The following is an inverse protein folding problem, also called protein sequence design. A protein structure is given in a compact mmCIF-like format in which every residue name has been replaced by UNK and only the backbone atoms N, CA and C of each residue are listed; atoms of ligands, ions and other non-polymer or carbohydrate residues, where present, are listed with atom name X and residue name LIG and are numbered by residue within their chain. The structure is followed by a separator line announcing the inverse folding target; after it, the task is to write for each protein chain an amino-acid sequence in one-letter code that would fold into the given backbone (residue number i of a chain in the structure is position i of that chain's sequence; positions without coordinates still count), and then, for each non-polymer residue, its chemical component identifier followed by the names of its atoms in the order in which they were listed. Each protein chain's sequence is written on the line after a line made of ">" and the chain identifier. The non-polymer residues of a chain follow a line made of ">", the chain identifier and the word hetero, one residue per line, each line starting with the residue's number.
data_IF_345240180264
#
_entry.id   IF_345240180264
#
_cell.length_a   1.000
_cell.length_b   1.000
_cell.length_c   1.000
_cell.angle_alpha   90.00
_cell.angle_beta   90.00
_cell.angle_gamma   90.00
#
_symmetry.space_group_name_H-M   'P 1'
#
loop_
_entity.id
_entity.type
_entity.pdbx_description
1 polymer ?
#
# COMPACT_ATOMS: atom_id res chain seq x y z
N UNK A 1 14.06 1.51 -28.79
CA UNK A 1 15.65 1.58 -27.55
C UNK A 1 16.96 0.70 -28.35
N UNK A 2 18.22 0.33 -28.07
CA UNK A 2 18.91 -0.18 -28.49
C UNK A 2 19.32 -1.87 -27.39
N UNK A 3 17.84 -1.82 -26.66
CA UNK A 3 17.66 -2.49 -25.60
C UNK A 3 17.06 -3.28 -25.42
N UNK A 4 15.57 -3.26 -26.58
CA UNK A 4 14.22 -3.64 -26.17
C UNK A 4 13.06 -3.14 -25.58
N UNK A 5 13.49 -2.03 -24.43
CA UNK A 5 12.55 -1.22 -24.07
C UNK A 5 11.99 0.18 -24.91
N UNK A 6 10.46 -0.03 -24.59
CA UNK A 6 10.35 1.11 -24.91
C UNK A 6 9.51 1.74 -23.93
N UNK A 7 9.42 3.02 -23.31
CA UNK A 7 8.98 3.82 -22.29
C UNK A 7 7.57 3.95 -23.13
N UNK A 8 6.33 4.03 -22.33
CA UNK A 8 5.07 4.73 -21.98
C UNK A 8 4.30 5.40 -21.12
N UNK A 9 4.24 6.41 -21.53
CA UNK A 9 3.63 7.41 -21.01
C UNK A 9 2.20 6.81 -20.59
N UNK A 10 2.21 7.14 -18.87
CA UNK A 10 0.29 6.74 -18.87
C UNK A 10 0.03 7.90 -18.46
N UNK A 11 -1.11 8.20 -18.70
CA UNK A 11 -2.38 9.26 -18.43
C UNK A 11 -3.23 8.66 -17.15
N UNK A 12 -3.21 8.84 -16.23
CA UNK A 12 -3.76 8.70 -15.02
C UNK A 12 -5.65 8.96 -15.27
N UNK A 13 -5.45 9.99 -16.36
CA UNK A 13 -6.93 9.83 -16.27
C UNK A 13 -7.77 9.17 -18.00
N UNK A 14 -6.77 8.46 -18.49
CA UNK A 14 -7.39 7.32 -19.57
C UNK A 14 -7.04 6.11 -18.68
N UNK A 15 -7.79 5.85 -18.42
CA UNK A 15 -8.03 4.16 -17.70
C UNK A 15 -9.38 3.42 -18.23
N UNK A 16 -8.89 1.84 -18.40
CA UNK A 16 -7.26 1.25 -18.46
C UNK A 16 -6.37 1.82 -19.17
N UNK A 17 -5.23 1.64 -19.13
CA UNK A 17 -4.15 2.24 -19.98
C UNK A 17 -3.81 1.15 -20.83
N UNK A 18 -4.30 -0.51 -20.04
CA UNK A 18 -3.64 -1.51 -20.58
C UNK A 18 -5.27 -2.66 -20.70
N UNK A 19 -5.55 -2.78 -21.76
CA UNK A 19 -6.44 -3.79 -21.65
C UNK A 19 -6.40 -4.87 -23.09
N UNK A 20 -5.88 -6.59 -22.71
CA UNK A 20 -5.97 -7.32 -23.42
C UNK A 20 -7.20 -8.17 -23.48
N UNK A 21 -7.55 -8.24 -23.27
CA UNK A 21 -8.81 -9.03 -22.85
C UNK A 21 -8.83 -9.91 -22.14
N UNK A 22 -7.75 -10.24 -20.83
CA UNK A 22 -7.55 -10.95 -20.01
C UNK A 22 -7.32 -10.45 -18.78
N UNK A 23 -6.29 -9.53 -19.55
CA UNK A 23 -5.62 -8.55 -18.30
C UNK A 23 -5.94 -7.34 -18.65
N UNK A 24 -6.63 -6.45 -17.35
CA UNK A 24 -6.69 -4.87 -17.66
C UNK A 24 -6.25 -4.34 -16.66
N UNK A 25 -4.99 -3.34 -16.78
CA UNK A 25 -4.65 -2.65 -16.00
C UNK A 25 -5.19 -1.00 -16.10
N UNK A 26 -5.67 -0.66 -14.99
CA UNK A 26 -6.00 0.69 -14.31
C UNK A 26 -5.12 1.43 -13.70
N UNK A 27 -4.18 2.68 -14.28
CA UNK A 27 -3.45 3.92 -12.78
C UNK A 27 -4.51 4.81 -12.53
N UNK A 28 -4.71 4.77 -11.89
CA UNK A 28 -5.31 6.55 -10.61
C UNK A 28 -4.68 7.47 -9.38
N UNK A 29 -4.91 8.49 -9.83
CA UNK A 29 -4.06 9.65 -8.75
C UNK A 29 -4.21 9.04 -7.46
N UNK A 30 -3.18 8.94 -6.39
CA UNK A 30 -3.63 9.15 -5.38
C UNK A 30 -2.91 10.44 -4.82
N UNK A 31 -3.15 10.76 -3.48
CA UNK A 31 -2.77 11.86 -2.38
C UNK A 31 -1.17 11.51 -1.95
N UNK A 32 -0.17 12.47 -2.42
CA UNK A 32 1.01 12.04 -1.97
C UNK A 32 1.84 13.73 -1.75
N UNK A 33 1.02 14.93 -1.36
CA UNK A 33 2.00 16.03 -1.77
C UNK A 33 2.95 16.16 -0.55
N UNK A 34 3.92 16.54 -1.13
CA UNK A 34 4.31 17.43 -2.38
C UNK A 34 4.65 16.70 -3.65
N UNK A 35 4.94 15.54 -3.48
CA UNK A 35 5.11 14.53 -4.31
C UNK A 35 4.10 14.21 -5.40
N UNK A 36 3.73 14.65 -6.67
CA UNK A 36 2.65 15.03 -7.59
C UNK A 36 3.40 14.31 -9.29
N UNK A 37 2.26 13.30 -9.60
CA UNK A 37 1.46 12.73 -9.27
C UNK A 37 2.07 11.59 -8.55
N UNK A 38 1.55 10.83 -7.63
CA UNK A 38 1.25 9.59 -7.00
C UNK A 38 0.39 8.71 -7.34
N UNK A 39 0.81 7.33 -8.19
CA UNK A 39 -0.31 6.25 -8.49
C UNK A 39 -0.11 5.36 -7.74
N UNK A 40 -1.79 5.07 -7.65
CA UNK A 40 -2.10 3.54 -7.45
C UNK A 40 -2.15 2.65 -8.28
N UNK A 41 -2.74 1.09 -8.55
CA UNK A 41 -2.67 0.48 -10.04
C UNK A 41 -3.62 0.02 -9.37
N UNK A 42 -4.89 -0.60 -10.63
CA UNK A 42 -5.35 -1.95 -10.62
C UNK A 42 -5.42 -2.73 -11.25
N UNK A 43 -4.93 -4.38 -10.79
CA UNK A 43 -5.04 -5.25 -11.73
C UNK A 43 -6.35 -6.11 -12.07
N UNK A 44 -6.85 -6.17 -13.00
CA UNK A 44 -8.29 -7.26 -13.29
C UNK A 44 -7.31 -8.52 -14.11
N UNK A 45 -7.46 -9.78 -13.52
CA UNK A 45 -7.17 -10.56 -14.54
C UNK A 45 -7.95 -12.20 -14.11
N UNK A 46 -8.67 -12.38 -15.30
CA UNK A 46 -9.54 -13.72 -15.23
C UNK A 46 -10.63 -13.65 -14.24
N UNK A 47 -10.94 -12.88 -13.83
CA UNK A 47 -12.44 -12.23 -12.46
C UNK A 47 -11.92 -12.43 -11.10
N UNK A 48 -10.41 -12.29 -10.99
CA UNK A 48 -9.60 -11.84 -9.86
C UNK A 48 -9.26 -10.56 -10.00
N UNK A 49 -8.55 -9.58 -8.72
CA UNK A 49 -8.12 -8.37 -8.44
C UNK A 49 -7.42 -8.20 -7.93
N UNK A 50 -5.96 -7.34 -7.62
CA UNK A 50 -5.12 -6.74 -7.16
C UNK A 50 -4.93 -5.38 -7.56
N UNK A 51 -4.78 -4.43 -6.30
CA UNK A 51 -4.81 -3.31 -6.30
C UNK A 51 -3.34 -2.85 -5.22
N UNK A 52 -2.77 -1.66 -6.24
CA UNK A 52 -1.31 -1.27 -5.08
C UNK A 52 -2.25 0.00 -4.83
N UNK A 53 -1.90 0.63 -3.72
CA UNK A 53 -2.08 1.73 -3.54
C UNK A 53 -1.33 2.89 -3.97
N UNK A 54 0.39 2.63 -4.35
CA UNK A 54 1.23 3.76 -4.69
C UNK A 54 1.14 4.55 -2.66
N UNK A 55 2.55 5.30 -2.79
CA UNK A 55 2.39 6.09 -1.36
C UNK A 55 1.40 7.16 -1.44
N UNK A 56 0.31 7.44 -0.62
CA UNK A 56 -0.94 8.18 -0.33
C UNK A 56 -0.87 8.23 1.10
N UNK A 57 -1.81 9.32 1.55
CA UNK A 57 -2.74 9.56 2.53
C UNK A 57 -4.22 8.39 2.48
N UNK A 58 -4.74 8.73 3.19
CA UNK A 58 -6.91 8.48 2.88
C UNK A 58 -7.08 9.10 1.59
N UNK A 59 -7.42 8.17 0.32
CA UNK A 59 -7.60 8.66 -0.84
C UNK A 59 -9.14 8.17 -1.55
N UNK A 60 -9.58 9.15 -1.57
CA UNK A 60 -11.28 8.33 -2.03
C UNK A 60 -11.21 8.32 -3.65
N UNK A 61 -10.05 8.18 -4.12
CA UNK A 61 -9.78 7.66 -5.16
C UNK A 61 -9.38 6.12 -5.25
N UNK A 62 -8.26 6.29 -4.01
CA UNK A 62 -8.00 4.48 -3.59
C UNK A 62 -8.98 3.55 -3.39
N UNK A 63 -10.15 4.07 -2.35
CA UNK A 63 -11.09 4.10 -1.88
C UNK A 63 -12.08 2.97 -2.99
N UNK A 64 -12.24 4.04 -4.33
CA UNK A 64 -13.43 3.56 -5.08
C UNK A 64 -12.64 2.62 -6.29
N UNK A 65 -11.26 2.31 -6.55
CA UNK A 65 -10.57 1.77 -6.92
C UNK A 65 -10.07 0.01 -6.36
N UNK A 66 -10.24 0.67 -5.47
CA UNK A 66 -10.32 -0.86 -4.05
C UNK A 66 -11.38 -1.67 -3.78
N UNK A 67 -12.60 -1.09 -4.39
CA UNK A 67 -14.09 -1.61 -4.37
C UNK A 67 -14.02 -3.12 -4.59
N UNK A 68 -14.20 -4.06 -4.04
CA UNK A 68 -14.53 -5.56 -4.06
C UNK A 68 -13.45 -5.86 -4.64
N UNK A 69 -12.25 -5.85 -4.43
CA UNK A 69 -11.07 -6.23 -5.07
C UNK A 69 -10.38 -7.45 -3.99
N UNK A 70 -9.80 -8.88 -4.73
CA UNK A 70 -9.45 -9.53 -3.89
C UNK A 70 -8.27 -9.33 -2.76
N UNK A 71 -7.35 -8.42 -3.53
CA UNK A 71 -6.33 -8.26 -2.32
C UNK A 71 -6.11 -6.61 -2.37
N UNK A 72 -5.80 -5.73 -1.51
CA UNK A 72 -5.33 -4.62 -1.60
C UNK A 72 -3.89 -4.65 -0.81
N UNK A 73 -2.77 -4.29 -1.55
CA UNK A 73 -1.42 -3.70 -0.84
C UNK A 73 -1.73 -2.53 -0.87
N UNK A 74 -1.28 -2.08 -0.05
CA UNK A 74 -1.46 -0.93 0.81
C UNK A 74 -0.08 -0.43 1.70
N UNK A 75 0.05 0.68 1.33
CA UNK A 75 1.63 1.07 1.79
C UNK A 75 1.12 1.27 3.31
N UNK A 76 1.89 1.64 4.31
CA UNK A 76 2.00 2.29 5.88
C UNK A 76 3.12 2.72 6.15
N UNK A 77 2.47 3.53 7.32
CA UNK A 77 3.64 4.28 7.95
C UNK A 77 3.33 4.41 9.83
N UNK A 78 4.10 4.11 10.43
CA UNK A 78 3.36 3.49 11.48
C UNK A 78 3.88 5.23 12.57
N UNK A 79 2.89 5.84 12.88
CA UNK A 79 2.80 7.18 13.31
C UNK A 79 3.60 7.21 14.82
N UNK A 80 3.11 6.30 15.60
CA UNK A 80 3.41 5.66 16.88
C UNK A 80 4.94 5.54 17.05
N UNK A 81 5.38 5.00 16.46
CA UNK A 81 7.02 4.74 15.92
C UNK A 81 8.00 5.88 15.06
N UNK A 82 6.99 6.64 14.53
CA UNK A 82 7.58 7.67 13.49
C UNK A 82 8.04 9.03 14.87
N UNK A 83 6.56 9.28 15.79
CA UNK A 83 6.79 10.31 16.32
C UNK A 83 7.93 10.35 17.46
N UNK A 84 8.08 8.70 18.08
CA UNK A 84 8.76 8.12 19.06
C UNK A 84 10.78 8.92 18.21
N UNK A 85 10.45 8.25 16.96
CA UNK A 85 11.89 8.41 16.32
C UNK A 85 12.11 9.60 16.37
N UNK A 86 11.37 11.23 15.91
CA UNK A 86 11.49 12.14 15.93
C UNK A 86 12.01 13.33 16.82
N UNK A 87 10.85 12.39 17.93
CA UNK A 87 11.45 12.98 19.72
C UNK A 87 12.76 12.37 19.99
N UNK A 88 13.34 11.37 19.37
CA UNK A 88 14.72 11.21 19.48
C UNK A 88 15.62 11.50 18.53
N UNK A 89 15.91 12.00 18.01
CA UNK A 89 16.94 12.81 17.35
C UNK A 89 16.13 14.43 17.59
N UNK A 90 15.28 14.81 17.68
CA UNK A 90 15.35 16.09 18.59
C UNK A 90 16.13 16.29 19.60
N UNK A 91 16.02 14.98 20.79
CA UNK A 91 16.44 15.12 21.85
C UNK A 91 18.63 14.84 21.73
N UNK A 92 18.93 14.99 20.65
CA UNK A 92 20.32 14.60 20.29
C UNK A 92 20.81 15.52 18.65
N UNK A 93 19.76 16.80 19.13
CA UNK A 93 19.80 18.01 17.88
C UNK A 93 20.59 17.56 16.39
N UNK A 94 19.47 15.97 16.20
CA UNK A 94 19.67 16.28 14.83
C UNK A 94 18.32 16.25 14.68
N UNK A 95 18.01 17.85 14.14
CA UNK A 95 16.54 18.83 13.01
C UNK A 95 16.44 18.18 12.34
N UNK A 96 17.36 18.15 11.28
CA UNK A 96 17.20 17.41 9.86
C UNK A 96 16.75 15.90 9.87
N UNK A 97 16.71 15.17 10.63
CA UNK A 97 16.47 13.77 10.48
C UNK A 97 14.91 13.81 11.21
N UNK A 98 14.88 14.66 12.34
CA UNK A 98 13.66 15.06 12.81
C UNK A 98 12.67 15.91 12.09
N UNK A 99 12.80 16.52 11.42
CA UNK A 99 12.13 17.11 10.25
C UNK A 99 11.76 16.48 9.23
N UNK A 100 12.20 15.63 8.71
CA UNK A 100 11.89 14.54 7.96
C UNK A 100 11.29 13.27 8.62
N UNK A 101 11.08 13.32 9.69
CA UNK A 101 10.08 11.97 10.72
C UNK A 101 8.69 13.10 10.45
N UNK A 102 9.17 14.33 10.63
CA UNK A 102 7.24 14.84 10.94
C UNK A 102 7.08 14.98 9.71
N UNK A 103 7.32 15.74 8.64
CA UNK A 103 7.40 15.95 7.85
C UNK A 103 6.41 13.92 6.95
N UNK A 104 7.04 13.19 7.00
CA UNK A 104 6.46 11.35 6.22
C UNK A 104 4.99 11.60 7.00
N UNK A 105 4.75 11.80 8.22
CA UNK A 105 3.36 12.02 8.64
C UNK A 105 1.98 12.58 7.66
N UNK A 106 2.38 13.37 7.07
CA UNK A 106 1.40 14.39 6.24
C UNK A 106 1.28 13.94 5.19
N UNK A 107 1.65 12.40 4.86
CA UNK A 107 2.17 11.96 3.09
C UNK A 107 1.60 10.47 3.24
N UNK A 108 1.85 9.98 4.45
CA UNK A 108 1.32 8.58 4.49
C UNK A 108 0.80 8.01 5.26
N UNK A 109 -0.16 7.11 5.23
CA UNK A 109 -1.13 6.33 5.61
C UNK A 109 -0.80 5.83 6.88
N UNK A 110 -1.84 5.60 8.13
CA UNK A 110 -1.45 4.75 9.15
C UNK A 110 -1.99 3.43 9.07
N UNK A 111 -1.20 2.28 9.63
CA UNK A 111 -2.12 0.97 9.31
C UNK A 111 -3.67 0.81 9.53
N UNK A 112 -4.19 1.65 10.98
CA UNK A 112 -5.27 1.74 10.96
C UNK A 112 -6.52 2.61 10.07
N UNK A 113 -5.79 3.45 9.33
CA UNK A 113 -6.84 4.30 8.01
C UNK A 113 -6.55 3.40 7.10
N UNK A 114 -5.77 2.82 6.65
CA UNK A 114 -5.34 1.78 5.53
C UNK A 114 -6.22 0.44 5.68
N UNK A 115 -6.44 -0.39 6.95
CA UNK A 115 -7.75 -1.11 7.70
C UNK A 115 -9.04 -0.46 7.27
N UNK A 116 -9.45 0.86 7.75
CA UNK A 116 -10.42 1.49 7.35
C UNK A 116 -11.03 1.33 5.81
N UNK A 117 -10.04 1.82 4.76
CA UNK A 117 -10.09 2.10 3.67
C UNK A 117 -10.72 1.19 3.31
N UNK A 118 -9.64 -0.37 4.01
CA UNK A 118 -9.65 -1.85 3.29
C UNK A 118 -11.75 -2.75 3.51
N UNK A 119 -12.22 -2.07 4.74
CA UNK A 119 -12.90 -2.09 5.02
C UNK A 119 -14.19 -1.92 4.21
N UNK A 120 -13.72 -0.46 4.30
CA UNK A 120 -14.99 0.38 3.54
C UNK A 120 -15.40 -0.09 1.57
N UNK A 121 -13.65 -0.15 1.49
CA UNK A 121 -13.88 -0.70 -0.04
C UNK A 121 -14.28 -2.23 -0.17
N UNK A 122 -14.81 -3.28 1.07
CA UNK A 122 -15.23 -4.73 0.86
C UNK A 122 -13.90 -4.97 0.33
N UNK A 123 -13.01 -5.19 0.65
CA UNK A 123 -11.22 -6.35 0.16
C UNK A 123 -11.62 -7.16 0.68
N UNK A 124 -11.20 -8.48 0.27
CA UNK A 124 -11.01 -9.66 0.84
C UNK A 124 -9.62 -9.71 2.01
N UNK A 125 -8.97 -9.07 1.46
CA UNK A 125 -7.42 -9.17 1.67
C UNK A 125 -6.72 -7.76 1.83
N UNK A 126 -6.42 -7.64 3.19
CA UNK A 126 -5.20 -6.49 2.99
C UNK A 126 -3.85 -6.81 3.34
N UNK A 127 -2.69 -6.56 2.18
CA UNK A 127 -1.74 -6.93 2.62
C UNK A 127 -0.74 -5.33 2.71
N UNK A 128 0.00 -5.05 4.32
CA UNK A 128 0.57 -3.99 4.22
C UNK A 128 1.95 -4.22 3.54
N UNK A 129 2.58 -2.93 2.72
CA UNK A 129 3.75 -3.16 2.20
C UNK A 129 4.42 -1.52 2.36
N UNK A 130 5.68 -1.61 1.58
CA UNK A 130 6.24 -0.36 1.79
C UNK A 130 6.22 0.23 3.33
N UNK A 131 6.66 -0.72 4.14
CA UNK A 131 6.37 -0.23 5.63
C UNK A 131 7.26 0.97 6.39
N UNK A 132 6.61 1.99 6.54
CA UNK A 132 7.75 2.80 7.47
C UNK A 132 7.98 3.37 8.99
N UNK A 133 8.45 2.72 9.80
CA UNK A 133 9.31 1.92 9.48
C UNK A 133 9.54 0.82 9.73
N UNK A 134 10.33 -0.13 8.58
CA UNK A 134 10.12 -1.34 8.60
C UNK A 134 10.23 -2.21 10.04
N UNK A 135 9.77 -2.92 10.32
CA UNK A 135 9.73 -3.32 11.66
C UNK A 135 10.71 -5.13 11.51
N UNK A 136 11.69 -4.37 12.11
CA UNK A 136 12.91 -5.59 12.18
C UNK A 136 12.73 -7.02 13.10
N UNK A 137 12.13 -6.50 13.82
CA UNK A 137 11.50 -7.61 15.50
C UNK A 137 10.22 -7.56 15.86
N UNK A 138 9.34 -8.56 16.07
CA UNK A 138 8.15 -8.89 16.45
C UNK A 138 7.66 -7.76 17.02
N UNK A 139 7.95 -7.70 17.90
CA UNK A 139 7.64 -6.39 18.41
C UNK A 139 6.79 -5.05 18.11
N UNK A 140 8.06 -4.96 17.24
CA UNK A 140 7.89 -3.54 16.66
C UNK A 140 6.64 -3.99 15.25
N UNK A 141 6.82 -5.24 15.07
CA UNK A 141 5.34 -5.59 14.24
C UNK A 141 3.75 -5.61 15.10
N UNK A 142 3.93 -5.82 15.86
CA UNK A 142 2.69 -5.93 17.02
C UNK A 142 2.13 -4.39 17.08
N UNK A 143 3.47 -3.52 17.48
CA UNK A 143 3.11 -2.12 17.71
C UNK A 143 2.68 -1.50 16.18
N UNK A 144 3.70 -1.91 15.45
CA UNK A 144 2.93 -1.55 13.95
C UNK A 144 1.36 -1.30 13.38
N UNK A 145 1.02 -2.88 13.72
CA UNK A 145 -0.52 -3.49 13.81
C UNK A 145 -1.18 -3.22 14.62
N UNK A 146 -1.12 -2.78 15.77
CA UNK A 146 -1.97 -2.11 17.41
C UNK A 146 -3.13 -1.95 16.58
N UNK A 147 -4.29 -3.12 16.85
CA UNK A 147 -5.90 -2.23 17.02
C UNK A 147 -6.70 -2.36 15.29
N UNK A 148 -5.43 -2.93 14.40
CA UNK A 148 -5.65 -3.26 13.04
C UNK A 148 -6.65 -4.67 12.59
N UNK A 149 -6.34 -5.35 12.94
CA UNK A 149 -7.36 -6.79 13.72
C UNK A 149 -8.98 -6.48 14.47
N UNK A 150 -9.02 -5.55 15.13
CA UNK A 150 -9.91 -4.86 15.43
C UNK A 150 -10.80 -4.57 14.29
N UNK A 151 -10.22 -3.44 13.16
CA UNK A 151 -10.97 -3.15 12.60
C UNK A 151 -11.16 -4.08 11.00
N UNK A 152 -10.20 -4.70 10.77
CA UNK A 152 -9.81 -5.76 9.65
C UNK A 152 -9.00 -6.93 9.86
N UNK A 153 -9.58 -7.95 10.13
CA UNK A 153 -9.16 -9.15 10.64
C UNK A 153 -8.09 -10.03 9.23
N UNK A 154 -8.76 -9.45 8.30
CA UNK A 154 -8.04 -10.70 7.21
C UNK A 154 -6.53 -9.57 6.82
N UNK A 155 -6.11 -9.53 7.55
CA UNK A 155 -4.46 -8.76 6.93
C UNK A 155 -3.15 -9.43 7.31
N UNK A 156 -1.97 -8.98 6.47
CA UNK A 156 -1.16 -9.28 6.44
C UNK A 156 -0.23 -8.33 6.36
N UNK A 157 0.90 -8.69 7.35
CA UNK A 157 2.01 -7.45 7.46
C UNK A 157 3.52 -8.27 6.40
N UNK A 158 3.64 -7.06 5.32
CA UNK A 158 4.21 -8.34 4.42
C UNK A 158 6.21 -8.18 4.73
N UNK A 159 6.39 -8.87 4.23
CA UNK A 159 8.15 -8.88 4.72
C UNK A 159 8.71 -9.55 3.15
N UNK A 160 10.28 -9.40 2.94
CA UNK A 160 10.74 -9.68 1.24
C UNK A 160 10.34 -10.90 1.37
N UNK A 161 10.27 -11.33 -0.22
CA UNK A 161 9.52 -12.77 -0.19
C UNK A 161 8.45 -12.91 0.20
N UNK A 162 7.25 -11.95 0.84
CA UNK A 162 5.99 -12.35 0.84
C UNK A 162 5.34 -12.49 -0.42
N UNK A 163 4.85 -13.66 -1.12
CA UNK A 163 4.20 -14.04 -1.97
C UNK A 163 2.55 -14.70 -2.05
N UNK A 164 1.75 -13.78 -2.58
CA UNK A 164 0.22 -14.17 -2.91
C UNK A 164 -0.17 -14.52 -4.38
N UNK A 165 -0.88 -15.53 -4.26
CA UNK A 165 -1.38 -16.20 -5.28
C UNK A 165 -2.48 -16.38 -4.95
N UNK A 166 -3.54 -15.77 -6.25
CA UNK A 166 -4.92 -15.79 -6.29
C UNK A 166 -5.00 -16.81 -7.83
N UNK A 167 -5.63 -18.47 -7.23
CA UNK A 167 -5.46 -18.73 -8.69
C UNK A 167 -7.06 -18.23 -9.13
N UNK A 168 -6.50 -18.91 -10.87
CA UNK A 168 -8.28 -18.64 -11.92
C UNK A 168 -9.35 -19.44 -11.23
N UNK A 169 -10.72 -18.82 -11.34
CA UNK A 169 -11.87 -19.78 -10.98
C UNK A 169 -11.63 -20.56 -9.72
N UNK A 170 -11.16 -19.69 -8.47
CA UNK A 170 -11.50 -19.61 -7.34
C UNK A 170 -11.40 -18.10 -6.23
N UNK A 171 -12.06 -18.36 -5.16
CA UNK A 171 -11.82 -17.50 -4.33
C UNK A 171 -10.68 -17.36 -3.00
N UNK A 172 -10.32 -18.45 -3.57
CA UNK A 172 -8.70 -19.21 -2.36
C UNK A 172 -7.33 -17.41 -2.70
N UNK A 173 -7.46 -16.93 -1.50
CA UNK A 173 -5.98 -16.45 -1.47
C UNK A 173 -5.07 -17.21 -0.62
N UNK A 174 -4.13 -17.41 -1.30
CA UNK A 174 -2.91 -17.93 -1.02
C UNK A 174 -1.48 -17.32 -0.18
N UNK A 175 -1.22 -17.17 0.64
CA UNK A 175 -0.27 -16.27 1.35
C UNK A 175 0.83 -17.53 1.58
N UNK A 176 2.09 -16.89 1.15
CA UNK A 176 3.25 -17.63 1.58
C UNK A 176 4.80 -16.74 1.86
N UNK A 177 5.64 -18.21 1.78
CA UNK A 177 6.98 -16.52 1.79
C UNK A 177 8.09 -18.01 0.75
N UNK A 178 8.71 -17.32 0.14
CA UNK A 178 9.39 -17.91 -0.86
C UNK A 178 10.97 -17.41 -0.20
N UNK A 179 11.19 -17.37 0.90
CA UNK A 179 12.77 -17.26 1.50
C UNK A 179 12.97 -19.15 2.24
#
# INVERSE_FOLDING_TARGET
>A
SANGYEAITISPSESPFYDDGDLKITAFLVEHEPVSPSLGFRFDYKGRSIVFSGDTIYSENLLKYAKDADVLFMEALSMDIISRLQKAQESIGNEGNAKIMFDIQDYHISPKDGARLAKKANVKHLVFYHLAPAPVISLMAEVFTRGVDEIFSDFTLADDGTHVVLPKNSKEIKISSIN
#
